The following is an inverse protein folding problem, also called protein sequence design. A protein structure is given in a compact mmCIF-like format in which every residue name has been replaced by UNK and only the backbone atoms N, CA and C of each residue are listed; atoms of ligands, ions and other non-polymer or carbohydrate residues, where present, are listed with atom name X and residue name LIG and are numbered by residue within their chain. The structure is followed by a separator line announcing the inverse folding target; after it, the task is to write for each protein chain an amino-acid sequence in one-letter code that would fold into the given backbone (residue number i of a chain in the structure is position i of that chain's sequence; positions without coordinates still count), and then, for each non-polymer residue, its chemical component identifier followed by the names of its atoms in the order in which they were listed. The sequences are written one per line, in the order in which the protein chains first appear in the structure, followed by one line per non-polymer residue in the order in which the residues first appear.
data_IF_771192763943
#
_entry.id   IF_771192763943
#
_cell.length_a   1.000
_cell.length_b   1.000
_cell.length_c   1.000
_cell.angle_alpha   90.00
_cell.angle_beta   90.00
_cell.angle_gamma   90.00
#
_symmetry.space_group_name_H-M   'P 1'
#
loop_
_entity.id
_entity.type
_entity.pdbx_description
1 polymer ?
#
# COMPACT_ATOMS: atom_id res chain seq x y z
N UNK A 1 20.20 -18.06 50.12
CA UNK A 1 18.94 -18.28 49.36
C UNK A 1 19.01 -18.22 48.00
N UNK A 2 18.95 -19.50 47.64
CA UNK A 2 18.58 -19.29 46.19
C UNK A 2 17.69 -18.75 45.37
N UNK A 3 17.83 -17.26 45.04
CA UNK A 3 16.93 -16.86 44.12
C UNK A 3 16.70 -17.70 42.85
N UNK A 4 15.49 -17.92 42.55
CA UNK A 4 15.41 -18.64 41.30
C UNK A 4 14.62 -17.60 40.55
N UNK A 5 15.18 -17.07 39.55
CA UNK A 5 14.58 -16.15 38.52
C UNK A 5 14.33 -17.20 37.94
N UNK A 6 12.82 -16.95 37.61
CA UNK A 6 11.74 -17.31 36.88
C UNK A 6 12.36 -16.65 35.24
N UNK A 7 12.39 -17.64 34.68
CA UNK A 7 12.36 -17.30 33.26
C UNK A 7 10.93 -16.75 32.97
N UNK A 8 10.60 -15.20 32.34
CA UNK A 8 9.32 -14.77 32.53
C UNK A 8 9.22 -15.10 31.27
N UNK A 9 8.39 -16.27 31.25
CA UNK A 9 7.59 -16.86 29.70
C UNK A 9 7.67 -15.55 29.00
N UNK A 10 7.49 -15.94 27.53
CA UNK A 10 6.62 -14.33 26.51
C UNK A 10 5.38 -14.92 26.64
N UNK A 11 4.85 -13.83 27.09
CA UNK A 11 3.32 -13.68 27.21
C UNK A 11 3.02 -14.01 25.04
N UNK A 12 1.73 -14.69 24.96
CA UNK A 12 1.43 -15.13 23.46
C UNK A 12 -0.09 -14.10 23.78
N UNK A 13 -0.39 -12.78 22.70
CA UNK A 13 -1.12 -12.27 22.14
C UNK A 13 -1.74 -12.69 21.02
N UNK A 14 -2.71 -12.25 20.72
CA UNK A 14 -3.84 -12.57 19.26
C UNK A 14 -4.63 -11.00 19.05
N UNK A 15 -4.13 -11.00 17.98
CA UNK A 15 -4.99 -10.40 16.81
C UNK A 15 -5.50 -10.47 15.72
N UNK A 16 -6.30 -10.14 15.00
CA UNK A 16 -7.50 -10.60 14.32
C UNK A 16 -8.10 -9.35 13.67
N UNK A 17 -8.11 -9.25 11.83
CA UNK A 17 -9.37 -8.43 11.51
C UNK A 17 -10.58 -7.80 12.24
N UNK A 18 -11.16 -8.48 13.05
CA UNK A 18 -11.95 -8.28 13.37
C UNK A 18 -12.18 -8.10 15.11
N UNK A 19 -10.59 -7.73 15.09
CA UNK A 19 -10.35 -7.59 17.06
C UNK A 19 -10.86 -6.28 17.37
N UNK A 20 -10.94 -5.82 18.86
CA UNK A 20 -10.94 -4.82 19.21
C UNK A 20 -9.87 -4.51 20.18
N UNK A 21 -9.62 -2.95 20.60
CA UNK A 21 -9.11 -3.04 21.33
C UNK A 21 -9.75 -2.99 23.61
N UNK A 22 -10.75 -3.71 23.11
CA UNK A 22 -11.46 -3.77 24.60
C UNK A 22 -11.08 -5.03 24.71
N UNK A 23 -11.06 -5.92 23.91
CA UNK A 23 -11.14 -7.56 23.87
C UNK A 23 -9.97 -8.34 24.84
N UNK A 24 -9.59 -8.89 25.23
CA UNK A 24 -8.68 -9.72 26.42
C UNK A 24 -7.65 -9.81 25.62
N UNK A 25 -6.99 -9.77 24.01
CA UNK A 25 -5.85 -10.14 23.56
C UNK A 25 -5.98 -11.67 23.58
N UNK A 26 -6.79 -12.70 23.69
CA UNK A 26 -6.81 -13.82 23.37
C UNK A 26 -7.06 -14.42 22.63
N UNK A 27 -6.73 -15.87 22.40
CA UNK A 27 -7.30 -16.55 21.02
C UNK A 27 -8.65 -16.26 20.31
N UNK A 28 -9.53 -17.13 21.31
CA UNK A 28 -11.04 -16.43 21.38
C UNK A 28 -11.74 -15.10 21.62
N UNK A 29 -10.36 -14.36 21.89
CA UNK A 29 -11.20 -12.82 22.03
C UNK A 29 -9.47 -11.42 22.02
N UNK A 30 -9.85 -11.88 20.56
CA UNK A 30 -8.27 -11.51 19.62
C UNK A 30 -8.32 -9.48 19.87
N UNK A 31 -7.13 -8.84 20.15
CA UNK A 31 -7.48 -6.95 20.05
C UNK A 31 -7.51 -6.78 18.33
N UNK A 32 -7.30 -5.57 17.76
CA UNK A 32 -7.24 -4.97 16.84
C UNK A 32 -5.50 -5.41 16.50
N UNK A 33 -5.09 -5.28 15.09
CA UNK A 33 -3.73 -4.92 15.02
C UNK A 33 -3.11 -3.77 15.62
N UNK A 34 -4.27 -2.54 15.58
CA UNK A 34 -3.79 -0.88 15.94
C UNK A 34 -3.41 -0.81 17.27
N UNK A 35 -4.35 -1.49 17.99
CA UNK A 35 -4.07 -1.47 19.33
C UNK A 35 -3.17 -2.21 20.32
N UNK A 36 -2.73 -3.64 19.21
CA UNK A 36 -1.07 -4.26 19.73
C UNK A 36 0.12 -3.60 19.20
N UNK A 37 -0.23 -2.85 18.04
CA UNK A 37 1.18 -2.28 16.95
C UNK A 37 1.52 -0.95 18.05
N UNK A 38 0.57 -0.63 18.55
CA UNK A 38 0.99 1.05 19.85
C UNK A 38 0.60 0.06 21.30
N UNK A 39 1.76 -0.70 21.62
CA UNK A 39 1.60 -1.41 22.25
C UNK A 39 0.96 -1.88 23.49
N UNK A 40 -0.61 -1.86 23.26
CA UNK A 40 -1.86 -2.58 24.05
C UNK A 40 -1.92 -2.05 25.34
N UNK A 41 -1.42 -0.67 25.50
CA UNK A 41 -1.64 -0.38 26.96
C UNK A 41 -0.35 -0.66 27.95
N UNK A 42 0.62 -0.58 27.37
CA UNK A 42 2.19 -1.23 28.24
C UNK A 42 1.54 -2.49 28.63
N UNK A 43 0.75 -3.70 27.72
CA UNK A 43 0.33 -4.78 28.03
C UNK A 43 1.80 -5.92 27.55
N UNK A 44 2.31 -5.41 26.24
CA UNK A 44 3.52 -6.25 25.30
C UNK A 44 4.55 -5.96 25.84
N UNK A 45 5.60 -6.58 26.06
CA UNK A 45 6.37 -6.68 27.15
C UNK A 45 7.81 -6.98 26.11
N UNK A 46 8.95 -6.62 26.56
CA UNK A 46 10.00 -7.70 25.87
C UNK A 46 9.86 -9.12 25.85
N UNK A 47 9.91 -9.90 24.37
CA UNK A 47 9.87 -10.96 24.53
C UNK A 47 8.79 -11.74 23.60
N UNK A 48 7.53 -11.00 24.25
CA UNK A 48 6.20 -10.62 23.90
C UNK A 48 5.82 -11.97 22.20
N UNK A 49 4.94 -12.64 22.19
CA UNK A 49 4.73 -12.67 20.80
C UNK A 49 3.14 -12.58 20.67
N UNK A 50 3.30 -11.56 19.71
CA UNK A 50 1.59 -11.24 18.93
C UNK A 50 1.32 -12.07 17.60
N UNK A 51 0.75 -12.76 18.06
CA UNK A 51 -0.24 -14.02 16.70
C UNK A 51 -0.88 -13.11 15.84
N UNK A 52 -1.09 -13.02 15.04
CA UNK A 52 -1.39 -12.54 13.70
C UNK A 52 -2.41 -13.26 12.70
N UNK A 53 -3.73 -13.34 13.34
CA UNK A 53 -4.78 -13.91 12.48
C UNK A 53 -4.91 -13.84 10.99
N UNK A 54 -5.55 -14.76 10.36
CA UNK A 54 -5.22 -14.54 8.61
C UNK A 54 -6.68 -13.54 8.14
N UNK A 55 -6.50 -12.80 7.12
CA UNK A 55 -7.33 -11.96 6.97
C UNK A 55 -6.69 -11.10 6.44
N UNK A 56 -7.62 -10.01 5.96
CA UNK A 56 -7.53 -8.96 5.20
C UNK A 56 -8.04 -7.19 6.47
N UNK A 57 -6.04 -6.83 6.88
CA UNK A 57 -6.66 -5.91 7.80
C UNK A 57 -6.80 -4.29 7.32
N UNK A 58 -7.72 -3.84 7.01
CA UNK A 58 -7.99 -2.51 5.90
C UNK A 58 -7.40 -1.43 7.28
N UNK A 59 -6.49 -0.63 6.12
CA UNK A 59 -5.97 1.07 6.92
C UNK A 59 -5.74 1.84 6.07
N UNK A 60 -6.10 2.74 5.93
CA UNK A 60 -5.66 3.85 4.38
C UNK A 60 -4.83 4.27 4.82
N UNK A 61 -4.25 4.55 6.23
CA UNK A 61 -3.55 4.97 7.11
C UNK A 61 -2.34 4.33 7.53
N UNK A 62 -2.43 2.99 6.99
CA UNK A 62 -1.43 1.78 7.54
C UNK A 62 -1.56 1.75 9.08
N UNK A 63 -0.58 0.72 9.31
CA UNK A 63 -0.34 0.42 10.80
C UNK A 63 0.97 0.65 11.27
N UNK A 64 0.90 1.16 12.23
CA UNK A 64 2.49 1.43 12.78
C UNK A 64 3.06 0.99 14.30
N UNK A 65 4.22 -0.32 14.24
CA UNK A 65 4.35 -0.70 15.31
C UNK A 65 5.64 -0.03 16.28
N UNK A 66 5.39 0.74 16.86
CA UNK A 66 5.66 1.24 17.90
C UNK A 66 6.31 1.05 19.13
N UNK A 67 6.20 -0.65 19.47
CA UNK A 67 6.37 -0.96 20.61
C UNK A 67 8.27 -1.43 20.17
N UNK A 68 9.08 -1.56 21.65
CA UNK A 68 10.51 -1.78 21.58
C UNK A 68 10.57 -3.11 22.68
N UNK A 69 11.03 -4.36 21.71
CA UNK A 69 11.98 -5.04 22.65
C UNK A 69 13.17 -4.57 23.51
N UNK A 70 13.91 -5.62 24.12
CA UNK A 70 15.69 -5.57 23.88
C UNK A 70 16.40 -6.48 22.86
N UNK A 71 17.64 -6.53 23.45
CA UNK A 71 18.60 -7.11 22.23
C UNK A 71 18.45 -8.54 22.62
N UNK A 72 18.12 -8.70 24.10
CA UNK A 72 17.90 -10.20 23.97
C UNK A 72 15.98 -10.72 24.46
N UNK A 73 15.41 -9.94 24.31
CA UNK A 73 14.25 -10.16 24.18
C UNK A 73 13.33 -9.34 23.44
N UNK A 74 13.30 -9.59 22.09
CA UNK A 74 12.99 -8.99 21.14
C UNK A 74 11.16 -9.11 21.31
N UNK A 75 10.43 -8.56 20.86
CA UNK A 75 8.67 -8.77 20.48
C UNK A 75 8.80 -9.15 18.84
N UNK A 76 7.89 -10.04 18.93
CA UNK A 76 7.40 -10.97 17.42
C UNK A 76 5.92 -10.39 17.17
N UNK A 77 6.15 -9.92 15.78
CA UNK A 77 4.54 -10.33 15.26
C UNK A 77 4.98 -11.05 14.26
N UNK A 78 4.08 -12.50 13.94
CA UNK A 78 4.22 -13.37 13.43
C UNK A 78 2.74 -13.82 13.02
N UNK A 79 2.44 -14.51 11.75
CA UNK A 79 0.78 -14.97 11.21
C UNK A 79 0.91 -16.45 12.62
N UNK A 80 -0.43 -16.35 12.98
CA UNK A 80 -0.72 -17.51 13.08
C UNK A 80 -0.71 -18.77 12.40
N UNK A 81 -0.35 -19.78 12.72
CA UNK A 81 0.49 -20.94 11.61
C UNK A 81 -0.26 -21.24 10.84
N UNK A 82 0.35 -21.14 9.55
CA UNK A 82 -0.87 -21.56 8.12
C UNK A 82 -1.50 -20.60 8.17
N UNK A 83 -1.91 -19.37 8.45
CA UNK A 83 -2.85 -18.52 8.09
C UNK A 83 -2.29 -17.13 7.56
N UNK A 84 -3.01 -16.41 6.06
CA UNK A 84 -2.44 -15.77 5.82
C UNK A 84 -2.67 -14.44 5.76
N UNK A 85 -2.04 -13.26 6.63
CA UNK A 85 -1.67 -11.93 6.81
C UNK A 85 -1.82 -11.13 5.54
N UNK A 86 -3.02 -10.47 5.38
CA UNK A 86 -3.46 -8.92 4.40
C UNK A 86 -2.95 -7.78 4.79
N UNK A 87 -2.48 -7.09 4.67
CA UNK A 87 -2.70 -5.20 4.71
C UNK A 87 -2.93 -4.96 3.39
N UNK A 88 -4.28 -4.15 3.47
CA UNK A 88 -4.85 -3.43 2.80
C UNK A 88 -4.96 -1.95 2.89
N UNK A 89 -4.05 -1.69 1.99
CA UNK A 89 -4.38 0.50 2.37
C UNK A 89 -5.35 1.03 1.46
N UNK A 90 -6.19 0.14 0.39
CA UNK A 90 -6.92 0.35 -0.75
C UNK A 90 -8.39 1.32 0.29
N UNK A 91 -8.69 2.18 -0.48
CA UNK A 91 -9.83 2.93 0.00
C UNK A 91 -11.57 1.85 -0.82
N UNK A 92 -12.05 1.00 0.29
CA UNK A 92 -12.76 0.18 0.09
C UNK A 92 -13.88 0.48 -0.71
N UNK A 93 -14.16 1.76 -1.32
CA UNK A 93 -15.67 1.83 -2.14
C UNK A 93 -15.01 1.45 -3.97
N UNK A 94 -13.87 1.60 -4.08
CA UNK A 94 -13.34 1.02 -5.29
C UNK A 94 -13.05 -0.06 -5.50
N UNK A 95 -12.97 -1.17 -4.58
CA UNK A 95 -12.61 -2.65 -4.57
C UNK A 95 -13.18 -3.58 -5.26
N UNK A 96 -14.95 -3.42 -5.15
CA UNK A 96 -15.64 -4.11 -5.96
C UNK A 96 -16.00 -3.92 -7.23
N UNK A 97 -16.36 -4.85 -8.13
CA UNK A 97 -16.47 -4.85 -9.34
C UNK A 97 -18.46 -3.93 -9.26
N UNK A 98 -18.53 -3.51 -10.18
CA UNK A 98 -20.29 -2.73 -10.03
C UNK A 98 -20.22 -1.77 -8.74
N UNK A 99 -19.24 -1.21 -8.59
CA UNK A 99 -19.53 -0.05 -7.50
C UNK A 99 -19.98 0.86 -8.02
N UNK A 100 -20.49 2.23 -6.90
CA UNK A 100 -21.38 3.06 -7.48
C UNK A 100 -20.30 4.45 -7.19
N UNK A 101 -19.42 3.96 -6.64
CA UNK A 101 -18.20 5.01 -6.24
C UNK A 101 -17.91 6.29 -7.21
N UNK A 102 -18.10 5.79 -9.23
CA UNK A 102 -17.38 6.29 -10.14
C UNK A 102 -18.73 6.83 -10.44
N UNK A 103 -18.31 8.26 -11.32
CA UNK A 103 -19.44 8.58 -12.37
C UNK A 103 -18.71 9.26 -13.17
N UNK A 104 -19.62 9.00 -14.64
CA UNK A 104 -19.27 9.53 -15.68
C UNK A 104 -18.75 11.27 -15.49
N UNK A 105 -17.80 11.82 -16.07
CA UNK A 105 -17.53 13.20 -16.15
C UNK A 105 -17.46 13.76 -17.41
N UNK A 106 -17.51 15.03 -17.67
CA UNK A 106 -17.69 15.85 -18.58
C UNK A 106 -18.22 15.77 -20.12
N UNK A 107 -18.04 16.98 -20.88
CA UNK A 107 -18.62 17.06 -22.00
C UNK A 107 -17.23 18.44 -22.57
N UNK A 108 -16.00 18.14 -22.26
CA UNK A 108 -15.35 18.98 -22.85
C UNK A 108 -13.99 17.71 -23.37
N UNK A 109 -14.33 17.90 -25.17
CA UNK A 109 -13.83 17.18 -25.86
C UNK A 109 -14.26 15.59 -26.19
N UNK A 110 -15.49 15.08 -25.32
CA UNK A 110 -16.07 14.46 -25.51
C UNK A 110 -15.62 12.84 -26.03
N UNK A 111 -14.20 12.22 -26.59
CA UNK A 111 -13.81 11.58 -27.13
C UNK A 111 -13.18 10.56 -25.98
N UNK A 112 -13.21 10.41 -24.68
CA UNK A 112 -12.05 10.71 -23.62
C UNK A 112 -13.40 9.91 -21.95
N UNK A 113 -13.21 8.57 -22.08
CA UNK A 113 -13.62 7.69 -20.94
C UNK A 113 -13.65 8.26 -19.26
N UNK A 114 -13.52 9.60 -19.31
CA UNK A 114 -13.52 10.12 -17.79
C UNK A 114 -14.50 10.23 -16.41
N UNK A 115 -14.08 9.23 -15.17
CA UNK A 115 -14.89 9.46 -14.38
C UNK A 115 -14.32 10.01 -13.24
N UNK A 116 -15.10 10.13 -12.55
CA UNK A 116 -14.97 11.25 -11.51
C UNK A 116 -15.77 10.53 -10.09
N UNK A 117 -14.88 10.50 -8.75
CA UNK A 117 -15.39 10.23 -7.96
C UNK A 117 -17.19 10.52 -7.53
N UNK A 118 -17.92 10.22 -6.89
CA UNK A 118 -18.96 10.44 -6.10
C UNK A 118 -18.95 11.20 -5.07
N UNK A 119 -17.69 11.07 -4.14
CA UNK A 119 -17.11 10.73 -2.71
C UNK A 119 -16.22 12.20 -2.97
N UNK A 120 -15.89 13.30 -2.08
CA UNK A 120 -14.54 13.71 -1.82
C UNK A 120 -13.58 13.47 -1.12
N UNK A 121 -12.20 13.40 -0.98
CA UNK A 121 -11.57 13.24 -0.51
C UNK A 121 -10.64 14.29 0.35
N UNK A 122 -9.96 14.25 1.32
CA UNK A 122 -9.13 15.40 2.37
C UNK A 122 -8.18 15.28 1.13
N UNK A 123 -7.70 16.89 0.89
CA UNK A 123 -6.80 16.54 0.21
C UNK A 123 -5.51 17.88 0.98
N UNK A 124 -4.32 17.02 1.04
CA UNK A 124 -3.60 17.19 1.71
C UNK A 124 -1.89 17.66 1.03
N UNK A 125 -1.14 18.74 1.22
CA UNK A 125 -0.26 19.49 0.22
C UNK A 125 0.29 17.98 -0.64
N UNK A 126 1.10 17.91 -0.54
CA UNK A 126 1.73 17.02 -2.01
C UNK A 126 1.42 15.95 -1.74
N UNK A 127 -0.39 15.16 -1.82
CA UNK A 127 -0.57 13.60 -1.71
C UNK A 127 -0.90 13.79 -2.83
N UNK A 128 -0.70 12.24 -3.44
CA UNK A 128 -0.80 11.88 -5.02
C UNK A 128 -1.88 10.37 -4.49
N UNK A 129 -2.57 10.26 -5.11
CA UNK A 129 -3.28 9.13 -5.72
C UNK A 129 -2.82 8.25 -6.42
N UNK A 130 -2.78 7.24 -6.11
CA UNK A 130 -3.22 5.90 -7.54
C UNK A 130 -2.88 4.77 -7.04
N UNK A 131 -2.80 3.66 -7.93
CA UNK A 131 -3.66 1.94 -7.75
C UNK A 131 -2.99 1.18 -8.75
N UNK A 132 -3.64 0.31 -8.52
CA UNK A 132 -3.76 -1.08 -9.26
C UNK A 132 -5.11 -1.41 -9.99
N UNK A 133 -4.99 -2.15 -11.23
CA UNK A 133 -6.35 -2.26 -12.05
C UNK A 133 -5.91 -3.61 -12.52
N UNK A 134 -7.04 -4.58 -12.18
CA UNK A 134 -6.94 -5.77 -12.43
C UNK A 134 -7.39 -6.26 -13.86
N UNK A 135 -6.14 -6.95 -14.92
CA UNK A 135 -6.95 -7.26 -16.00
C UNK A 135 -6.38 -8.47 -16.49
N UNK A 136 -7.32 -9.78 -16.56
CA UNK A 136 -6.92 -10.97 -17.15
C UNK A 136 -6.02 -11.91 -15.30
N UNK A 137 -6.61 -11.59 -14.58
CA UNK A 137 -5.63 -12.04 -13.21
C UNK A 137 -4.24 -11.21 -13.20
N UNK A 138 -3.81 -10.41 -13.52
CA UNK A 138 -2.55 -9.60 -13.67
C UNK A 138 -2.83 -8.42 -13.05
N UNK A 139 -2.23 -7.48 -12.70
CA UNK A 139 -2.49 -6.43 -11.52
C UNK A 139 -1.41 -5.24 -12.30
N UNK A 140 -1.80 -4.67 -12.89
CA UNK A 140 -1.15 -3.09 -13.72
C UNK A 140 -1.60 -1.88 -12.98
N UNK A 141 0.00 -1.31 -12.39
CA UNK A 141 -0.50 0.03 -12.15
C UNK A 141 -1.07 1.19 -12.77
N UNK A 142 -1.56 2.07 -12.28
CA UNK A 142 -2.33 2.90 -12.70
C UNK A 142 -1.59 4.64 -12.03
N UNK A 143 -1.38 5.13 -13.62
CA UNK A 143 -0.13 5.78 -13.67
C UNK A 143 -0.63 7.09 -12.08
N UNK A 144 -0.50 7.46 -11.65
CA UNK A 144 -0.34 9.15 -10.37
C UNK A 144 -0.35 10.49 -11.80
N UNK A 145 -1.27 10.84 -11.46
CA UNK A 145 -1.21 11.85 -12.17
C UNK A 145 -1.68 13.47 -11.12
N UNK A 146 -0.82 14.16 -11.53
CA UNK A 146 -0.58 15.64 -10.45
C UNK A 146 -1.63 16.51 -10.55
N UNK A 147 -2.59 16.70 -11.05
CA UNK A 147 -4.07 17.37 -11.30
C UNK A 147 -4.68 16.33 -12.39
N UNK A 148 -6.37 16.88 -12.29
CA UNK A 148 -7.24 16.73 -13.34
C UNK A 148 -7.36 17.40 -14.62
N UNK A 149 -6.44 18.09 -14.54
CA UNK A 149 -6.28 18.86 -15.94
C UNK A 149 -5.39 17.70 -17.00
N UNK A 150 -4.85 16.85 -16.63
CA UNK A 150 -3.54 15.72 -17.14
C UNK A 150 -4.65 14.41 -17.42
N UNK A 151 -6.03 14.21 -16.54
CA UNK A 151 -6.30 13.51 -16.84
C UNK A 151 -7.97 13.58 -17.93
N UNK A 152 -8.11 14.96 -18.01
CA UNK A 152 -9.16 15.13 -19.53
C UNK A 152 -8.43 15.46 -20.34
N UNK A 153 -7.17 15.86 -20.51
CA UNK A 153 -6.43 16.22 -21.34
C UNK A 153 -6.38 15.58 -22.65
N UNK A 154 -6.48 15.99 -23.93
CA UNK A 154 -6.18 15.52 -25.58
C UNK A 154 -4.91 15.38 -25.69
N UNK A 155 -4.22 16.19 -25.03
CA UNK A 155 -2.51 16.24 -25.29
C UNK A 155 -2.08 14.66 -24.91
N UNK A 156 -0.83 13.96 -25.53
CA UNK A 156 -0.16 13.13 -25.35
C UNK A 156 1.06 12.96 -26.02
N UNK A 157 1.35 13.98 -26.10
CA UNK A 157 3.04 14.25 -26.14
C UNK A 157 3.64 14.70 -25.24
N UNK A 158 4.91 14.54 -25.24
CA UNK A 158 6.05 14.99 -24.40
C UNK A 158 6.16 16.85 -23.98
N UNK A 159 5.22 17.06 -23.88
CA UNK A 159 5.40 19.09 -23.88
C UNK A 159 4.88 19.44 -22.73
N UNK A 160 6.03 19.98 -21.92
CA UNK A 160 6.26 20.31 -20.82
C UNK A 160 5.38 22.17 -21.63
N UNK A 161 5.01 23.30 -20.76
CA UNK A 161 4.66 22.89 -19.41
C UNK A 161 3.13 22.34 -19.42
N UNK A 162 2.51 22.19 -20.75
CA UNK A 162 1.44 21.66 -20.90
C UNK A 162 0.36 20.82 -20.33
N UNK A 163 -0.82 20.20 -19.63
CA UNK A 163 -1.32 18.87 -19.15
C UNK A 163 -1.28 17.66 -19.91
N UNK A 164 -0.78 16.62 -20.17
CA UNK A 164 -0.68 15.21 -20.61
C UNK A 164 -0.64 14.12 -19.99
N UNK A 165 -1.99 13.97 -20.92
CA UNK A 165 -2.32 11.96 -20.54
C UNK A 165 -1.16 11.06 -20.60
N UNK A 166 -0.75 10.68 -19.52
CA UNK A 166 0.43 9.62 -19.78
C UNK A 166 0.14 8.06 -19.80
N UNK A 167 -1.26 8.33 -19.74
CA UNK A 167 -1.75 6.65 -19.64
C UNK A 167 -2.61 6.16 -18.58
N UNK A 168 -3.39 4.76 -18.41
CA UNK A 168 -4.39 4.62 -17.41
C UNK A 168 -4.21 5.17 -16.15
N UNK A 169 -4.91 5.71 -15.44
CA UNK A 169 -4.48 6.51 -14.46
C UNK A 169 -5.64 7.73 -13.98
N UNK A 170 -5.12 7.46 -12.47
CA UNK A 170 -5.98 8.93 -11.44
C UNK A 170 -5.05 9.94 -11.18
N UNK A 171 -5.82 10.97 -10.45
CA UNK A 171 -5.90 12.50 -10.16
C UNK A 171 -6.67 12.86 -9.20
N UNK A 172 -6.26 13.50 -8.13
CA UNK A 172 -7.12 14.64 -7.52
C UNK A 172 -7.61 15.61 -7.72
N UNK A 173 -8.18 16.61 -7.65
CA UNK A 173 -8.63 17.62 -8.44
C UNK A 173 -7.95 18.00 -6.90
N UNK A 174 -7.86 19.25 -7.07
CA UNK A 174 -6.88 19.90 -5.67
C UNK A 174 -7.12 21.52 -5.89
N UNK A 175 -8.05 22.37 -6.87
CA UNK A 175 -8.34 23.24 -6.83
C UNK A 175 -9.21 23.87 -6.57
N UNK A 176 -9.09 24.51 -5.31
CA UNK A 176 -10.11 25.20 -4.36
C UNK A 176 -11.00 25.63 -4.60
N UNK A 177 -11.28 26.50 -6.08
CA UNK A 177 -11.58 26.93 -6.12
C UNK A 177 -12.72 26.04 -7.38
N UNK A 178 -12.33 25.30 -7.55
CA UNK A 178 -13.23 24.12 -8.48
C UNK A 178 -14.35 23.55 -7.52
N UNK A 179 -15.44 23.79 -8.42
CA UNK A 179 -16.62 22.25 -7.98
C UNK A 179 -15.97 21.02 -7.88
N UNK A 180 -15.12 20.67 -8.55
CA UNK A 180 -14.55 19.24 -8.32
C UNK A 180 -13.42 18.88 -6.93
N UNK A 181 -13.97 20.24 -6.70
CA UNK A 181 -12.67 20.33 -4.96
C UNK A 181 -11.97 18.52 -3.99
N UNK A 182 -11.43 17.79 -4.54
CA UNK A 182 -11.18 17.21 -3.35
C UNK A 182 -11.52 15.51 -4.19
N UNK A 183 -12.86 15.82 -4.97
CA UNK A 183 -12.96 14.54 -5.78
C UNK A 183 -11.74 13.93 -6.66
N UNK A 184 -11.36 12.57 -6.91
CA UNK A 184 -10.89 11.53 -8.02
C UNK A 184 -11.33 11.66 -9.15
N UNK A 185 -10.62 11.60 -10.26
CA UNK A 185 -10.31 11.88 -11.46
C UNK A 185 -9.59 10.37 -11.93
N UNK A 186 -10.20 9.47 -13.18
CA UNK A 186 -9.55 8.60 -13.45
C UNK A 186 -10.15 8.44 -15.24
N UNK A 187 -9.28 8.13 -16.16
CA UNK A 187 -9.35 7.71 -17.29
C UNK A 187 -8.60 6.67 -17.73
N UNK A 188 -9.14 5.50 -18.05
CA UNK A 188 -8.63 4.28 -18.36
C UNK A 188 -8.49 3.98 -20.08
N UNK A 189 -8.72 4.84 -20.64
CA UNK A 189 -8.29 5.06 -22.17
C UNK A 189 -6.86 4.47 -22.18
N UNK A 190 -6.38 3.55 -23.26
CA UNK A 190 -4.77 3.56 -23.72
C UNK A 190 -4.39 4.08 -24.42
N UNK A 191 -3.48 4.74 -23.93
CA UNK A 191 -2.70 6.14 -24.23
C UNK A 191 -1.98 5.35 -25.70
N UNK A 192 -1.48 6.71 -26.46
CA UNK A 192 -1.39 6.15 -27.72
C UNK A 192 0.16 5.71 -28.15
N UNK A 193 0.76 5.12 -29.20
CA UNK A 193 1.67 4.67 -29.26
C UNK A 193 2.74 5.27 -29.40
N UNK A 194 2.80 6.28 -29.49
CA UNK A 194 3.82 7.61 -29.29
C UNK A 194 4.44 7.40 -27.72
N UNK A 195 2.62 7.35 -26.76
CA UNK A 195 3.20 7.61 -25.14
C UNK A 195 3.85 6.19 -25.00
N UNK A 196 3.28 5.36 -25.48
CA UNK A 196 4.09 3.96 -25.44
C UNK A 196 5.29 3.53 -25.61
N UNK A 197 5.77 4.26 -26.23
CA UNK A 197 7.21 4.68 -27.02
C UNK A 197 7.20 3.28 -27.98
N UNK A 198 6.18 2.79 -28.07
CA UNK A 198 6.05 1.70 -29.50
C UNK A 198 6.29 0.22 -28.27
N UNK A 199 6.34 0.39 -27.46
CA UNK A 199 5.77 -1.11 -26.44
C UNK A 199 4.56 -1.93 -26.46
N UNK A 200 4.69 -2.97 -26.67
CA UNK A 200 3.39 -3.88 -26.46
C UNK A 200 2.85 -3.64 -24.95
N UNK A 201 2.12 -3.06 -24.83
CA UNK A 201 1.37 -2.64 -23.25
C UNK A 201 -0.25 -3.60 -23.65
N UNK A 202 -0.40 -4.03 -22.34
CA UNK A 202 -1.51 -4.70 -22.08
C UNK A 202 -2.21 -3.39 -22.28
N UNK A 203 -3.66 -3.66 -23.06
CA UNK A 203 -4.81 -3.14 -23.58
C UNK A 203 -6.10 -2.89 -22.32
N UNK A 204 -6.14 -2.03 -22.27
CA UNK A 204 -8.15 -2.06 -21.19
C UNK A 204 -8.96 -1.86 -22.59
N UNK A 205 -9.75 -3.20 -22.54
CA UNK A 205 -10.83 -3.45 -23.26
C UNK A 205 -11.92 -2.68 -22.89
N UNK A 206 -12.47 -2.43 -21.75
CA UNK A 206 -13.59 -1.70 -20.64
C UNK A 206 -12.69 -0.51 -20.05
N UNK A 207 -12.99 0.53 -20.34
CA UNK A 207 -12.43 1.68 -19.67
C UNK A 207 -13.41 2.38 -18.88
N UNK A 208 -14.72 1.88 -18.39
CA UNK A 208 -15.32 1.91 -16.94
C UNK A 208 -14.79 0.94 -16.12
N UNK A 209 -14.43 2.45 -14.85
CA UNK A 209 -13.48 1.45 -13.55
C UNK A 209 -13.98 0.95 -12.61
N UNK A 210 -15.81 0.70 -13.17
CA UNK A 210 -16.83 0.34 -12.24
C UNK A 210 -16.50 -1.62 -12.81
N UNK A 211 -15.93 -1.34 -14.01
CA UNK A 211 -16.44 -3.14 -14.70
C UNK A 211 -14.94 -3.92 -13.89
N UNK A 212 -14.00 -3.23 -12.82
CA UNK A 212 -12.63 -3.77 -12.78
C UNK A 212 -12.51 -3.88 -11.20
N UNK A 213 -11.80 -4.64 -10.84
CA UNK A 213 -11.67 -4.59 -9.38
C UNK A 213 -10.27 -3.79 -9.33
N UNK A 214 -10.10 -2.53 -8.45
CA UNK A 214 -9.18 -1.59 -8.24
C UNK A 214 -8.92 -1.43 -6.68
N UNK A 215 -7.52 -1.44 -7.32
CA UNK A 215 -6.92 -0.84 -5.71
C UNK A 215 -6.58 0.64 -5.72
N UNK A 216 -7.20 1.42 -5.41
CA UNK A 216 -6.60 2.65 -4.94
C UNK A 216 -6.98 3.45 -3.92
N UNK A 217 -5.31 4.08 -3.41
CA UNK A 217 -5.07 3.98 -2.41
C UNK A 217 -4.31 5.93 -2.33
N UNK A 218 -3.97 6.57 -1.62
CA UNK A 218 -3.23 7.77 -1.12
C UNK A 218 -1.69 7.69 -0.92
N UNK A 219 -0.36 8.66 -1.67
CA UNK A 219 0.60 8.50 -0.98
C UNK A 219 1.02 8.91 0.19
N UNK A 220 0.30 8.87 1.08
CA UNK A 220 0.66 9.88 2.04
C UNK A 220 1.47 8.60 3.77
N UNK A 221 1.21 7.10 3.16
CA UNK A 221 0.99 6.03 4.00
C UNK A 221 2.08 4.65 3.70
N UNK A 222 2.81 4.58 4.46
CA UNK A 222 2.87 2.90 4.16
C UNK A 222 2.00 1.93 4.73
N UNK A 223 2.26 0.52 4.26
CA UNK A 223 1.05 -0.39 4.68
C UNK A 223 1.43 -0.69 6.33
N UNK A 224 3.09 -0.72 5.87
CA UNK A 224 3.68 -1.37 7.63
C UNK A 224 4.77 0.20 8.18
N UNK A 225 4.67 0.86 9.08
CA UNK A 225 5.40 1.28 9.59
C UNK A 225 5.92 0.87 10.92
N UNK A 226 7.60 1.32 11.06
CA UNK A 226 7.95 0.25 11.97
C UNK A 226 8.57 1.48 12.93
N UNK A 227 8.34 1.83 14.12
CA UNK A 227 9.39 3.03 15.20
C UNK A 227 9.95 1.94 15.70
N UNK A 228 9.53 1.36 16.42
CA UNK A 228 10.14 0.60 17.48
C UNK A 228 11.64 -0.18 17.24
N UNK A 229 12.45 -0.83 18.10
CA UNK A 229 13.12 -1.28 18.17
C UNK A 229 13.54 -2.88 18.44
N UNK A 230 14.18 -3.53 18.12
CA UNK A 230 14.37 -5.21 18.76
C UNK A 230 12.99 -5.75 18.59
N UNK A 231 12.99 -5.74 17.33
CA UNK A 231 11.73 -6.40 16.82
C UNK A 231 11.94 -7.64 15.13
N UNK A 232 11.01 -8.76 15.74
CA UNK A 232 10.59 -9.53 13.98
C UNK A 232 9.83 -9.28 13.86
N UNK A 233 9.47 -9.26 12.63
CA UNK A 233 8.04 -8.96 12.17
C UNK A 233 8.24 -10.52 10.78
N UNK A 234 7.36 -11.51 10.77
CA UNK A 234 7.17 -12.64 10.09
C UNK A 234 6.12 -12.94 9.40
N UNK A 235 5.82 -13.10 8.31
CA UNK A 235 5.46 -13.88 7.60
C UNK A 235 3.24 -13.14 6.96
N UNK A 236 4.03 -11.44 6.93
CA UNK A 236 2.85 -10.94 6.24
C UNK A 236 3.26 -11.02 4.66
N UNK A 237 1.97 -11.92 4.17
CA UNK A 237 2.13 -12.58 2.82
C UNK A 237 1.99 -11.01 1.91
N UNK A 238 1.05 -9.98 2.26
CA UNK A 238 0.92 -9.06 1.45
C UNK A 238 0.77 -7.76 2.36
N UNK A 239 1.54 -7.29 1.76
CA UNK A 239 1.29 -5.29 2.54
C UNK A 239 1.48 -4.95 1.12
N UNK A 240 0.12 -3.95 1.30
CA UNK A 240 -0.42 -3.28 0.36
C UNK A 240 -0.80 -1.76 0.07
N UNK A 241 0.08 -0.85 -0.32
CA UNK A 241 0.19 0.61 -0.17
C UNK A 241 0.75 1.40 -1.55
N UNK A 242 0.46 2.62 -1.39
CA UNK A 242 0.33 3.21 -2.42
C UNK A 242 2.44 3.97 -2.25
N UNK A 243 2.36 4.80 -0.74
CA UNK A 243 4.04 4.63 -0.75
C UNK A 243 4.87 3.61 -0.64
N UNK A 244 4.24 2.62 0.19
CA UNK A 244 5.28 1.36 -0.06
C UNK A 244 4.94 0.01 1.15
N UNK A 245 5.59 -0.99 0.49
CA UNK A 245 4.98 -1.80 1.36
C UNK A 245 5.25 -1.68 2.97
N UNK A 246 6.59 -1.65 3.28
CA UNK A 246 6.83 -0.96 4.78
C UNK A 246 8.17 0.30 4.72
N UNK A 247 8.30 0.47 5.83
CA UNK A 247 9.21 1.89 6.05
C UNK A 247 9.87 2.49 7.60
N UNK A 248 11.05 2.17 7.69
CA UNK A 248 11.53 2.05 9.01
C UNK A 248 12.67 3.19 9.00
N UNK A 249 13.41 3.28 9.95
CA UNK A 249 14.86 4.35 10.31
C UNK A 249 14.54 5.63 11.31
N UNK A 250 13.84 5.41 12.26
CA UNK A 250 13.92 6.51 13.32
C UNK A 250 15.20 6.66 13.76
N UNK A 251 15.12 7.90 14.43
CA UNK A 251 16.71 7.97 14.68
C UNK A 251 16.95 6.93 15.44
N UNK A 252 18.32 6.51 15.91
CA UNK A 252 18.93 5.65 17.08
C UNK A 252 17.65 4.16 16.54
N UNK A 253 16.93 3.92 15.73
CA UNK A 253 16.84 2.34 15.77
C UNK A 253 17.29 1.41 15.42
N UNK A 254 16.92 0.06 16.16
CA UNK A 254 18.28 -0.79 16.25
C UNK A 254 17.54 -1.86 15.86
N UNK A 255 17.85 -3.34 15.56
CA UNK A 255 17.86 -4.59 15.78
C UNK A 255 16.32 -4.84 15.35
N UNK A 256 16.11 -4.55 14.36
CA UNK A 256 14.30 -4.87 13.57
C UNK A 256 14.84 -5.92 12.21
N UNK A 257 14.00 -7.55 12.30
CA UNK A 257 14.29 -8.29 11.37
C UNK A 257 12.49 -8.47 10.83
N UNK A 258 12.64 -7.97 9.63
CA UNK A 258 11.28 -8.65 8.75
C UNK A 258 11.90 -10.15 7.69
N UNK A 259 11.18 -10.77 8.02
CA UNK A 259 11.37 -11.90 7.44
C UNK A 259 9.74 -12.63 7.12
N UNK A 260 9.95 -13.33 5.57
CA UNK A 260 8.80 -13.61 4.83
C UNK A 260 7.60 -12.73 4.60
N UNK A 261 8.37 -11.38 4.54
CA UNK A 261 7.10 -10.37 4.84
C UNK A 261 7.15 -10.08 2.78
N UNK A 262 5.66 -9.54 2.94
CA UNK A 262 5.87 -8.73 1.08
C UNK A 262 4.82 -7.96 1.01
N UNK A 263 4.65 -8.05 -0.28
CA UNK A 263 3.27 -6.88 -0.82
C UNK A 263 3.53 -6.48 -2.51
N UNK A 264 2.72 -5.98 -2.51
CA UNK A 264 2.95 -5.18 -3.89
C UNK A 264 3.07 -3.94 -3.88
N UNK A 265 4.55 -3.59 -4.17
CA UNK A 265 5.12 -2.07 -4.16
C UNK A 265 4.19 -0.86 -5.15
N UNK A 266 3.35 -0.14 -4.96
CA UNK A 266 3.32 0.94 -5.91
C UNK A 266 4.80 1.76 -5.79
N UNK A 267 5.43 2.73 -4.92
CA UNK A 267 6.45 3.50 -4.90
C UNK A 267 7.48 2.44 -4.31
N UNK A 268 7.26 2.17 -3.38
CA UNK A 268 8.50 1.52 -2.60
C UNK A 268 8.70 -0.30 -2.30
N UNK A 269 8.96 -0.76 -2.26
CA UNK A 269 9.15 -2.62 -1.25
C UNK A 269 9.26 -2.51 -0.16
N UNK A 270 10.48 -1.86 0.51
CA UNK A 270 10.95 -1.13 1.37
C UNK A 270 11.95 0.52 1.36
N UNK A 271 10.90 1.14 2.30
CA UNK A 271 11.66 2.68 2.32
C UNK A 271 12.81 2.64 3.96
N UNK A 272 13.71 2.48 4.08
CA UNK A 272 14.57 2.09 5.42
C UNK A 272 15.36 3.73 5.20
N UNK A 273 15.37 4.08 6.26
CA UNK A 273 16.47 5.01 6.99
C UNK A 273 17.50 4.67 7.97
N UNK A 274 18.26 5.11 8.69
CA UNK A 274 19.78 4.78 9.35
C UNK A 274 18.48 3.65 10.60
N UNK A 275 18.93 2.22 10.03
CA UNK A 275 18.91 1.60 11.67
C UNK A 275 19.99 0.56 11.55
N UNK A 276 20.76 0.50 12.48
CA UNK A 276 21.53 -0.14 12.70
C UNK A 276 20.85 -1.79 13.42
N UNK A 277 21.27 -2.98 12.61
CA UNK A 277 21.32 -4.46 12.67
C UNK A 277 20.16 -4.34 12.02
N UNK A 278 19.80 -4.05 11.13
CA UNK A 278 18.42 -4.52 10.12
C UNK A 278 18.51 -5.36 9.32
N UNK A 279 17.77 -6.24 9.35
CA UNK A 279 17.34 -7.42 8.57
C UNK A 279 16.26 -8.00 7.74
N UNK A 280 16.42 -7.63 6.56
CA UNK A 280 15.26 -8.54 5.87
C UNK A 280 15.67 -9.59 5.17
N UNK A 281 14.89 -10.48 5.57
CA UNK A 281 15.49 -12.00 5.13
C UNK A 281 14.25 -12.59 4.13
N UNK A 282 13.92 -12.95 3.32
CA UNK A 282 13.69 -13.83 2.48
C UNK A 282 11.71 -13.01 1.90
N UNK A 283 12.14 -11.62 2.10
CA UNK A 283 11.35 -10.71 1.78
C UNK A 283 10.89 -10.38 -0.13
N UNK A 284 9.71 -10.63 0.04
CA UNK A 284 9.34 -10.95 -1.96
C UNK A 284 8.48 -9.59 -2.17
N UNK A 285 8.76 -9.11 -2.92
CA UNK A 285 8.36 -8.10 -3.58
C UNK A 285 7.34 -7.88 -4.97
N UNK A 286 6.12 -8.00 -5.37
CA UNK A 286 5.56 -8.32 -6.15
C UNK A 286 4.73 -7.07 -7.04
N UNK A 287 5.56 -6.62 -7.60
CA UNK A 287 5.28 -5.19 -8.89
C UNK A 287 5.64 -5.88 -9.65
N UNK A 288 4.45 -6.15 -10.38
CA UNK A 288 3.98 -6.59 -11.53
C UNK A 288 3.77 -5.57 -12.40
N UNK A 289 5.09 -5.57 -13.20
CA UNK A 289 5.55 -4.36 -14.28
C UNK A 289 6.69 -4.82 -15.34
N UNK A 290 6.16 -6.14 -15.99
CA UNK A 290 6.94 -6.56 -16.90
C UNK A 290 6.89 -5.42 -18.04
N UNK A 291 8.67 -4.77 -18.55
CA UNK A 291 9.07 -3.49 -18.85
C UNK A 291 8.30 -3.30 -20.26
N UNK A 292 8.08 -4.57 -20.93
CA UNK A 292 7.30 -4.54 -22.07
C UNK A 292 5.80 -4.99 -22.44
N UNK A 293 4.99 -4.75 -21.20
CA UNK A 293 3.15 -4.56 -21.68
C UNK A 293 2.88 -3.29 -20.81
N UNK A 294 4.00 -2.15 -20.66
CA UNK A 294 3.29 -1.31 -19.63
C UNK A 294 3.46 -0.14 -20.25
N UNK A 295 2.48 0.84 -20.21
CA UNK A 295 1.79 1.89 -20.21
C UNK A 295 2.74 3.11 -20.00
N UNK A 296 3.59 3.44 -18.73
CA UNK A 296 3.79 4.53 -18.05
C UNK A 296 5.34 4.08 -17.46
N UNK A 297 6.28 4.52 -17.82
CA UNK A 297 8.24 4.59 -16.99
C UNK A 297 8.00 5.34 -15.88
N UNK A 298 7.30 5.16 -14.58
CA UNK A 298 7.34 5.72 -13.43
C UNK A 298 8.05 5.02 -12.45
N UNK A 299 8.35 3.53 -12.38
CA UNK A 299 8.66 3.04 -11.31
C UNK A 299 9.90 2.55 -12.06
N UNK A 300 11.41 2.58 -11.45
CA UNK A 300 12.76 1.97 -11.14
C UNK A 300 12.75 0.85 -10.23
N UNK A 301 12.18 -0.42 -11.43
CA UNK A 301 11.95 -1.51 -10.51
C UNK A 301 13.37 -2.06 -10.50
N UNK A 302 14.42 -2.43 -9.76
CA UNK A 302 15.15 -3.39 -10.05
C UNK A 302 14.57 -4.57 -8.91
N UNK A 303 14.30 -6.18 -9.44
CA UNK A 303 13.68 -6.84 -9.20
C UNK A 303 13.60 -8.42 -10.07
N UNK A 304 14.64 -8.85 -9.83
CA UNK A 304 14.48 -10.59 -10.59
C UNK A 304 16.49 -11.10 -10.21
N UNK A 305 16.83 -11.71 -10.74
CA UNK A 305 18.02 -12.54 -10.77
C UNK A 305 19.09 -11.70 -12.13
N UNK A 306 18.00 -11.11 -13.00
CA UNK A 306 18.19 -9.77 -13.73
C UNK A 306 18.04 -8.82 -13.96
N UNK A 307 19.44 -8.12 -14.42
CA UNK A 307 19.48 -6.45 -13.99
C UNK A 307 18.00 -5.82 -14.82
N UNK A 308 17.94 -4.84 -14.37
CA UNK A 308 16.99 -3.84 -14.65
C UNK A 308 16.74 -3.78 -16.37
N UNK A 309 16.33 -4.40 -17.01
CA UNK A 309 15.70 -4.08 -18.64
C UNK A 309 15.15 -2.35 -19.06
N UNK A 310 16.21 -1.60 -19.18
CA UNK A 310 16.20 -0.29 -19.58
C UNK A 310 15.46 -0.27 -21.06
#
# INVERSE_FOLDING_TARGET
MTTTTSAVGSNQWYVSPTGSSTNAGTLGSPWSLSYAASGAGGRILPGDRVWVRGGTYSSQTGFNITVSGTATNKVTFKQYTGETVILDGSIAEFTSIGNTAWEPYGTLSSSHNVYRSVKTFPVIGFTFYGGFIQIGGEWYSLAPHTSDAYIVSDTHVWDSPHPRYLGPGLSQNKTVSSPDYGHLFMRLDNSTTQAQLGRSVTQISDPDPRNHELFVCNSSYFGLTVTGSHLVIEDFAQINHFSGCFSMGTAGQTDVTIRDCGGRPMFFGARCGSVDGLTLDSCNFYAHMPSHKWWVAYADIKGGELPADH
#
